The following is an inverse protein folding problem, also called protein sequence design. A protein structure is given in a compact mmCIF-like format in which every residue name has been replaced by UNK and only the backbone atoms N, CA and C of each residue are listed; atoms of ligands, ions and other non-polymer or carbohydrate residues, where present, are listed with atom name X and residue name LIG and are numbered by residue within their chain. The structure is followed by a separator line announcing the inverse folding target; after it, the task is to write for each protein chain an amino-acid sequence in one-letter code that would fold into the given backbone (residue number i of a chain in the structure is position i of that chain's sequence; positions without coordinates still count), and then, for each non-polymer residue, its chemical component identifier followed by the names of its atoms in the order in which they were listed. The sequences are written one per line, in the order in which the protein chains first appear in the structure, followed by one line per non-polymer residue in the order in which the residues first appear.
data_IF_261828792488
#
_entry.id   IF_261828792488
#
_cell.length_a   1.000
_cell.length_b   1.000
_cell.length_c   1.000
_cell.angle_alpha   90.00
_cell.angle_beta   90.00
_cell.angle_gamma   90.00
#
_symmetry.space_group_name_H-M   'P 1'
#
loop_
_entity.id
_entity.type
_entity.pdbx_description
1 polymer ?
#
# COMPACT_ATOMS: atom_id res chain seq x y z
N UNK A 1 -19.27 -8.91 9.45
CA UNK A 1 -18.50 -9.80 8.68
C UNK A 1 -17.41 -10.22 9.50
N UNK A 2 -17.67 -11.23 10.62
CA UNK A 2 -16.26 -11.23 11.30
C UNK A 2 -14.92 -11.75 10.41
N UNK A 3 -15.00 -11.85 9.38
CA UNK A 3 -13.93 -12.35 8.47
C UNK A 3 -13.30 -11.40 8.19
N UNK A 4 -14.37 -10.62 7.50
CA UNK A 4 -13.43 -8.95 7.40
C UNK A 4 -12.67 -8.47 8.77
N UNK A 5 -13.69 -8.33 9.53
CA UNK A 5 -13.01 -7.89 10.73
C UNK A 5 -12.09 -8.01 11.32
N UNK A 6 -11.61 -9.95 11.57
CA UNK A 6 -10.45 -10.53 11.99
C UNK A 6 -9.52 -9.86 10.91
N UNK A 7 -9.48 -9.76 9.15
CA UNK A 7 -8.68 -9.14 8.49
C UNK A 7 -8.11 -7.85 8.68
N UNK A 8 -8.83 -6.77 9.47
CA UNK A 8 -9.27 -5.31 9.61
C UNK A 8 -8.42 -5.43 11.35
N UNK A 9 -8.32 -5.85 11.83
CA UNK A 9 -8.33 -6.18 13.51
C UNK A 9 -6.12 -6.61 13.14
N UNK A 10 -6.24 -7.61 12.16
CA UNK A 10 -4.84 -7.80 11.65
C UNK A 10 -4.04 -6.76 11.17
N UNK A 11 -4.41 -6.01 10.28
CA UNK A 11 -3.78 -4.88 9.74
C UNK A 11 -4.19 -3.65 10.78
N UNK A 12 -4.76 -3.44 11.28
CA UNK A 12 -5.51 -2.15 12.33
C UNK A 12 -4.20 -2.29 13.69
N UNK A 13 -3.91 -3.78 14.32
CA UNK A 13 -3.16 -3.51 15.37
C UNK A 13 -1.61 -3.22 14.77
N UNK A 14 -1.29 -2.79 13.47
CA UNK A 14 0.07 -3.21 13.16
C UNK A 14 -0.29 -1.35 12.49
N UNK A 15 -0.82 -0.64 13.04
CA UNK A 15 -1.30 1.13 12.98
C UNK A 15 -0.99 1.77 14.54
N UNK A 16 -0.73 2.85 14.25
CA UNK A 16 -0.05 3.51 15.32
C UNK A 16 -1.46 4.92 15.42
N UNK A 17 -2.62 4.76 15.64
CA UNK A 17 -3.76 5.19 15.70
C UNK A 17 -4.39 6.06 14.69
N UNK A 18 -4.73 7.16 14.45
CA UNK A 18 -5.39 7.89 13.65
C UNK A 18 -4.59 8.30 12.78
N UNK A 19 -3.32 7.63 12.59
CA UNK A 19 -2.05 8.51 11.89
C UNK A 19 -1.84 8.03 10.42
N UNK A 20 -1.46 8.83 9.46
CA UNK A 20 -1.61 8.60 7.82
C UNK A 20 -0.67 7.42 7.60
N UNK A 21 -0.94 6.76 6.83
CA UNK A 21 -0.21 5.50 6.09
C UNK A 21 -0.10 6.20 5.23
N UNK A 22 1.36 5.69 4.71
CA UNK A 22 2.33 5.72 2.91
C UNK A 22 2.38 4.07 2.64
N UNK A 23 1.57 3.31 2.74
CA UNK A 23 1.57 1.86 2.20
C UNK A 23 2.45 1.39 0.58
N UNK A 24 2.97 0.55 1.55
CA UNK A 24 4.17 0.30 -0.04
C UNK A 24 3.96 -1.18 -0.30
N UNK A 25 4.00 -1.79 -1.48
CA UNK A 25 3.97 -3.37 -1.71
C UNK A 25 5.29 -3.83 -0.71
N UNK A 26 4.71 -5.30 -0.60
CA UNK A 26 6.11 -6.16 0.05
C UNK A 26 6.99 -6.36 -1.31
N UNK A 27 6.41 -6.07 -2.58
CA UNK A 27 7.34 -7.04 -3.35
C UNK A 27 8.19 -5.73 -3.98
N UNK A 28 7.83 -4.20 -3.92
CA UNK A 28 8.40 -2.89 -4.27
C UNK A 28 9.39 -3.18 -3.51
N UNK A 29 8.80 -3.31 -1.65
CA UNK A 29 10.70 -3.80 -0.87
C UNK A 29 11.22 -4.40 -1.28
N UNK A 30 11.31 -5.65 -1.50
CA UNK A 30 11.74 -7.23 -1.98
C UNK A 30 12.82 -6.24 -3.01
N UNK A 31 12.07 -5.61 -4.11
CA UNK A 31 12.83 -5.39 -5.16
C UNK A 31 13.65 -4.41 -4.91
N UNK A 32 13.29 -3.50 -3.75
CA UNK A 32 14.48 -2.27 -3.27
C UNK A 32 15.81 -3.05 -2.39
N UNK A 33 15.11 -4.09 -1.35
CA UNK A 33 16.35 -4.74 -0.89
C UNK A 33 17.02 -5.61 -1.50
N UNK A 34 16.73 -6.49 -2.41
CA UNK A 34 17.57 -7.19 -3.57
C UNK A 34 18.58 -6.19 -4.67
N UNK A 35 18.01 -4.89 -5.16
CA UNK A 35 18.95 -3.88 -5.76
C UNK A 35 19.99 -3.62 -4.68
N UNK A 36 19.98 -3.44 -3.21
CA UNK A 36 20.83 -3.00 -2.28
C UNK A 36 21.42 -3.97 -2.01
N UNK A 37 21.34 -5.17 -1.67
CA UNK A 37 21.87 -6.24 -1.66
C UNK A 37 22.85 -6.57 -2.77
N UNK A 38 22.25 -6.67 -4.12
CA UNK A 38 23.17 -6.84 -4.98
C UNK A 38 24.57 -5.71 -5.46
N UNK A 39 24.20 -5.14 -5.20
CA UNK A 39 25.21 -4.10 -5.83
C UNK A 39 26.21 -3.04 -4.17
N UNK A 40 25.26 -3.65 -3.12
CA UNK A 40 26.19 -3.10 -2.05
C UNK A 40 26.80 -1.90 -2.12
N UNK A 41 25.49 -0.87 -2.44
CA UNK A 41 26.08 0.60 -2.33
C UNK A 41 26.27 0.92 -0.69
N UNK A 42 27.24 2.02 -0.33
CA UNK A 42 27.22 3.22 0.68
C UNK A 42 25.84 3.52 1.21
N UNK A 43 25.78 2.73 2.94
CA UNK A 43 24.32 2.81 3.21
C UNK A 43 24.28 3.68 4.22
N UNK A 44 23.11 5.00 4.09
CA UNK A 44 23.48 6.11 4.98
C UNK A 44 23.07 5.31 6.53
N UNK A 45 22.80 6.37 7.73
CA UNK A 45 22.56 5.58 8.89
C UNK A 45 21.31 4.85 9.11
N UNK A 46 20.33 5.44 8.18
CA UNK A 46 18.65 5.09 7.95
C UNK A 46 17.73 5.35 6.82
N UNK A 47 17.30 4.47 6.68
CA UNK A 47 16.25 4.30 5.22
C UNK A 47 15.19 4.15 5.25
N UNK A 48 14.20 5.38 5.10
CA UNK A 48 12.53 5.00 5.07
C UNK A 48 12.35 4.30 3.76
N UNK A 49 11.36 3.48 3.67
CA UNK A 49 10.77 2.63 3.15
C UNK A 49 9.49 2.72 3.13
N UNK A 50 8.56 3.86 2.03
CA UNK A 50 7.73 4.21 2.33
C UNK A 50 7.15 4.30 1.04
N UNK A 51 5.49 4.18 0.61
CA UNK A 51 5.00 4.60 -0.51
C UNK A 51 4.99 6.12 -0.53
N UNK A 52 4.28 6.81 -1.70
CA UNK A 52 4.13 8.08 -2.43
C UNK A 52 3.13 8.80 -1.62
N UNK A 53 1.68 7.41 -2.34
CA UNK A 53 0.52 8.09 -0.94
C UNK A 53 0.32 8.45 0.01
N UNK A 54 -0.42 9.21 0.83
CA UNK A 54 -1.20 8.87 1.86
C UNK A 54 -2.22 8.74 2.07
N UNK A 55 -2.93 7.81 3.10
CA UNK A 55 -3.96 7.05 3.20
C UNK A 55 -4.00 7.45 4.65
N UNK A 56 -5.61 7.47 5.17
CA UNK A 56 -6.22 7.43 5.95
C UNK A 56 -6.35 6.37 5.86
N UNK A 57 -6.66 5.78 7.88
CA UNK A 57 -7.46 4.96 8.33
C UNK A 57 -8.60 4.45 7.40
N UNK A 58 -9.43 5.33 7.43
CA UNK A 58 -10.57 5.13 6.80
C UNK A 58 -10.57 5.03 5.18
N UNK A 59 -10.08 5.46 4.25
CA UNK A 59 -9.90 5.16 3.07
C UNK A 59 -9.01 3.85 3.13
N UNK A 60 -8.19 3.92 4.05
CA UNK A 60 -7.57 2.49 4.02
C UNK A 60 -8.61 0.75 3.50
N UNK A 61 -9.25 1.08 4.96
CA UNK A 61 -10.85 0.55 5.28
C UNK A 61 -11.70 0.18 4.00
N UNK A 62 -12.13 1.24 3.60
CA UNK A 62 -12.71 1.61 2.50
C UNK A 62 -12.43 1.00 1.36
N UNK A 63 -11.51 0.77 1.22
CA UNK A 63 -10.44 -0.01 -0.31
C UNK A 63 -10.59 -1.50 0.20
N UNK A 64 -9.94 -2.05 1.16
CA UNK A 64 -10.42 -3.07 1.82
C UNK A 64 -11.45 -4.05 1.86
N UNK A 65 -12.41 -3.18 2.75
CA UNK A 65 -13.94 -3.63 2.51
C UNK A 65 -14.14 -3.90 1.03
N UNK A 66 -14.25 -2.92 0.10
CA UNK A 66 -15.26 -3.13 -1.25
C UNK A 66 -14.17 -3.99 -2.11
N UNK A 67 -12.71 -4.51 -1.84
CA UNK A 67 -11.83 -5.21 -2.81
C UNK A 67 -12.74 -7.11 -1.79
N UNK A 68 -12.37 -7.01 -0.92
CA UNK A 68 -13.10 -8.12 0.04
C UNK A 68 -14.38 -8.51 -0.93
N UNK A 69 -15.53 -7.58 -0.36
CA UNK A 69 -16.79 -8.07 -1.62
C UNK A 69 -16.69 -8.52 -3.06
N UNK A 70 -15.70 -8.09 -3.36
CA UNK A 70 -15.64 -8.39 -4.63
C UNK A 70 -14.75 -9.51 -4.89
N UNK A 71 -13.67 -9.95 -4.43
CA UNK A 71 -13.16 -10.86 -4.25
C UNK A 71 -14.07 -12.24 -3.93
N UNK A 72 -15.07 -11.90 -2.69
CA UNK A 72 -16.19 -12.93 -2.69
C UNK A 72 -17.48 -13.28 -3.84
N UNK A 73 -17.63 -12.35 -3.64
CA UNK A 73 -18.86 -12.30 -5.23
C UNK A 73 -17.77 -12.86 -6.35
N UNK A 74 -16.67 -12.74 -6.67
CA UNK A 74 -15.85 -13.54 -7.95
C UNK A 74 -16.06 -15.00 -7.02
N UNK A 75 -15.18 -15.46 -6.33
CA UNK A 75 -15.31 -16.54 -5.61
C UNK A 75 -16.79 -17.24 -5.95
N UNK A 76 -17.95 -16.44 -5.48
CA UNK A 76 -19.14 -17.37 -5.20
C UNK A 76 -20.11 -16.96 -6.35
N UNK A 77 -19.26 -16.46 -7.33
CA UNK A 77 -20.35 -15.93 -8.50
C UNK A 77 -21.58 -15.34 -8.39
N UNK A 78 -21.90 -14.51 -7.03
CA UNK A 78 -23.04 -13.71 -6.56
C UNK A 78 -22.48 -12.61 -6.36
N UNK A 79 -22.81 -11.56 -7.65
CA UNK A 79 -22.61 -10.18 -7.46
C UNK A 79 -23.67 -9.49 -7.36
N UNK A 80 -23.72 -8.21 -6.64
CA UNK A 80 -25.05 -7.50 -6.21
C UNK A 80 -24.75 -6.24 -7.08
N UNK A 81 -25.82 -5.96 -7.90
CA UNK A 81 -26.08 -4.13 -8.64
C UNK A 81 -24.86 -3.67 -7.91
N UNK A 82 -24.94 -3.05 -6.68
CA UNK A 82 -24.18 -2.15 -6.30
C UNK A 82 -22.38 -2.42 -6.10
N UNK A 83 -22.40 -3.86 -6.60
CA UNK A 83 -20.93 -3.98 -6.40
C UNK A 83 -20.07 -3.79 -8.47
N UNK A 84 -21.26 -3.76 -8.93
CA UNK A 84 -21.16 -3.93 -10.89
C UNK A 84 -20.99 -2.40 -10.85
N UNK A 85 -21.51 -1.64 -10.36
CA UNK A 85 -21.92 0.00 -10.27
C UNK A 85 -20.57 0.60 -10.05
N UNK A 86 -19.76 0.28 -9.07
CA UNK A 86 -18.57 0.69 -8.59
C UNK A 86 -17.48 0.14 -9.55
N UNK A 87 -17.52 1.99 -9.59
CA UNK A 87 -16.20 1.78 -10.57
C UNK A 87 -14.65 1.20 -9.82
N UNK A 88 -14.40 0.50 -11.44
CA UNK A 88 -12.93 -0.21 -10.93
C UNK A 88 -11.73 0.20 -10.62
N UNK A 89 -11.56 1.59 -10.54
CA UNK A 89 -10.91 2.81 -9.80
C UNK A 89 -11.22 3.54 -9.25
N UNK A 90 -11.39 4.27 -7.70
CA UNK A 90 -11.80 5.21 -7.06
C UNK A 90 -11.33 6.77 -7.93
N UNK A 91 -12.41 7.87 -8.05
CA UNK A 91 -12.19 8.30 -8.13
C UNK A 91 -10.82 9.64 -7.70
N UNK A 92 -9.50 9.44 -7.60
CA UNK A 92 -8.46 10.10 -6.86
C UNK A 92 -9.18 11.23 -6.86
N UNK A 93 -9.41 12.09 -5.94
CA UNK A 93 -9.40 13.60 -5.60
C UNK A 93 -7.68 13.87 -5.52
N UNK A 94 -7.82 15.09 -6.27
CA UNK A 94 -6.38 15.73 -5.90
C UNK A 94 -6.42 16.70 -4.51
N UNK A 95 -6.05 16.45 -3.65
CA UNK A 95 -6.04 17.29 -2.33
C UNK A 95 -4.68 17.75 -2.54
N UNK A 96 -4.71 19.40 -2.36
CA UNK A 96 -3.70 20.36 -2.13
C UNK A 96 -2.93 19.73 -0.77
N UNK A 97 -1.86 19.39 -1.41
CA UNK A 97 -0.85 18.93 0.11
C UNK A 97 -0.51 20.34 0.90
N UNK A 98 -1.24 21.05 2.04
CA UNK A 98 -0.09 22.04 2.88
C UNK A 98 0.98 21.78 3.32
N UNK A 99 1.76 22.54 3.76
CA UNK A 99 2.95 22.43 4.73
C UNK A 99 2.97 21.90 5.40
N UNK A 100 2.10 21.87 6.84
CA UNK A 100 1.82 21.06 7.47
C UNK A 100 1.99 19.77 7.49
N UNK A 101 0.88 18.88 6.24
CA UNK A 101 1.03 17.31 5.75
C UNK A 101 2.69 17.10 5.22
N UNK A 102 3.18 18.03 4.41
CA UNK A 102 4.41 18.13 3.73
C UNK A 102 5.63 17.34 5.52
N UNK A 103 5.69 17.85 6.38
CA UNK A 103 6.77 17.54 7.30
C UNK A 103 6.14 16.06 8.05
N UNK A 104 5.14 15.45 7.81
CA UNK A 104 4.85 14.12 8.12
C UNK A 104 4.52 13.29 6.88
N UNK A 105 5.63 13.15 5.38
CA UNK A 105 5.80 12.28 4.70
C UNK A 105 7.05 11.77 5.12
N UNK A 106 7.90 10.80 4.94
CA UNK A 106 8.56 9.66 5.16
C UNK A 106 9.53 10.10 4.35
N UNK A 107 11.08 10.81 4.43
CA UNK A 107 12.03 11.02 3.88
C UNK A 107 12.70 10.28 2.94
N UNK A 108 12.15 10.02 1.20
CA UNK A 108 12.56 9.12 0.59
C UNK A 108 13.73 9.39 -0.17
N UNK A 109 13.97 10.19 -0.07
CA UNK A 109 15.37 11.08 -0.55
C UNK A 109 16.44 10.41 -0.44
N UNK A 110 16.39 9.83 0.87
CA UNK A 110 17.86 8.40 1.11
C UNK A 110 18.24 7.19 0.40
N UNK A 111 16.97 6.68 0.46
CA UNK A 111 16.08 5.54 -0.36
C UNK A 111 16.62 5.61 -2.00
N UNK A 112 16.21 6.87 -2.37
CA UNK A 112 16.12 7.07 -3.83
C UNK A 112 17.40 7.37 -4.65
N UNK A 113 18.55 7.96 -3.66
CA UNK A 113 19.78 8.09 -3.51
C UNK A 113 20.12 6.87 -3.89
N UNK A 114 20.15 5.94 -2.82
CA UNK A 114 21.48 4.66 -3.04
C UNK A 114 20.55 3.85 -4.04
N UNK A 115 19.20 3.86 -4.37
CA UNK A 115 18.67 2.96 -5.65
C UNK A 115 19.11 3.24 -6.94
N UNK A 116 19.63 5.00 -7.10
CA UNK A 116 19.97 5.58 -8.16
C UNK A 116 21.70 4.80 -8.26
N UNK A 117 22.48 4.85 -7.23
CA UNK A 117 24.02 4.65 -6.95
C UNK A 117 24.03 3.23 -7.55
N UNK A 118 22.60 2.16 -7.00
CA UNK A 118 23.03 0.89 -7.23
C UNK A 118 22.85 0.45 -8.90
N UNK A 119 21.70 1.43 -9.67
CA UNK A 119 21.77 0.99 -11.09
C UNK A 119 20.88 2.02 -12.06
N UNK A 120 21.03 3.47 -11.73
CA UNK A 120 20.86 4.51 -12.02
C UNK A 120 19.43 4.83 -12.00
N UNK A 121 18.33 3.53 -11.26
CA UNK A 121 16.97 3.82 -11.06
C UNK A 121 16.74 3.96 -9.96
N UNK A 122 15.61 5.36 -9.28
CA UNK A 122 15.67 5.58 -8.15
C UNK A 122 14.40 5.08 -7.64
N UNK A 123 14.24 5.41 -6.04
CA UNK A 123 12.81 4.91 -5.36
C UNK A 123 11.50 4.83 -6.24
N UNK A 124 11.08 3.45 -7.07
CA UNK A 124 9.56 3.86 -8.04
C UNK A 124 8.87 2.71 -7.37
N UNK A 125 8.14 2.81 -6.57
CA UNK A 125 7.52 1.75 -6.48
C UNK A 125 6.52 1.43 -7.48
N UNK A 126 6.25 0.81 -8.01
CA UNK A 126 5.22 0.00 -9.28
C UNK A 126 3.87 -0.74 -8.81
N UNK A 127 3.60 -1.13 -7.29
CA UNK A 127 2.49 -2.18 -7.35
C UNK A 127 1.59 -0.98 -6.73
N UNK A 128 0.48 -0.61 -7.06
CA UNK A 128 -0.43 -0.14 -6.53
C UNK A 128 -1.29 -0.55 -5.37
N UNK A 129 -1.64 0.52 -4.24
CA UNK A 129 -1.94 0.06 -2.86
C UNK A 129 -3.06 -1.30 -3.27
N UNK A 130 -4.15 -1.25 -4.27
CA UNK A 130 -5.44 -1.71 -4.41
C UNK A 130 -4.83 -3.34 -5.27
N UNK A 131 -3.71 -3.94 -6.11
CA UNK A 131 -3.30 -4.79 -6.31
C UNK A 131 -2.44 -5.24 -5.06
N UNK A 132 -1.63 -4.91 -4.17
CA UNK A 132 -1.14 -5.17 -2.60
C UNK A 132 -2.09 -6.09 -2.06
N UNK A 133 -3.09 -5.21 -1.42
CA UNK A 133 -4.41 -5.31 -0.94
C UNK A 133 -5.11 -7.16 -1.71
N UNK A 134 -5.25 -6.96 -2.79
CA UNK A 134 -6.11 -7.95 -3.42
C UNK A 134 -4.98 -9.51 -3.53
N UNK A 135 -3.86 -9.30 -3.06
CA UNK A 135 -2.84 -10.32 -3.15
C UNK A 135 -2.48 -10.74 -1.99
N UNK A 136 -3.10 -9.84 -0.64
CA UNK A 136 -3.37 -10.30 0.60
C UNK A 136 -4.26 -11.04 0.85
N UNK A 137 -5.59 -9.92 -0.04
CA UNK A 137 -6.97 -10.97 0.80
C UNK A 137 -6.78 -12.34 0.13
N UNK A 138 -6.39 -12.72 -1.66
CA UNK A 138 -6.20 -13.83 -2.28
C UNK A 138 -5.91 -14.90 -0.87
N UNK A 139 -4.00 -14.67 -0.47
CA UNK A 139 -3.80 -15.56 0.30
C UNK A 139 -4.58 -15.97 1.71
N UNK A 140 -5.05 -14.51 1.82
CA UNK A 140 -5.96 -15.04 3.50
C UNK A 140 -7.27 -15.42 3.43
N UNK A 141 -8.10 -15.54 1.56
CA UNK A 141 -9.11 -16.22 1.76
C UNK A 141 -9.27 -17.69 0.94
N UNK A 142 -7.85 -18.12 0.94
CA UNK A 142 -7.68 -19.48 0.18
C UNK A 142 -6.95 -20.08 1.39
N UNK A 143 -6.47 -19.83 2.70
CA UNK A 143 -5.83 -20.48 3.88
C UNK A 143 -7.50 -20.71 4.47
#
# INVERSE_FOLDING_TARGET
NEELESIWDSIEHSMDGDASHFWVAESDVVDALVRIALHRPQLPKSIDIAGRRRWSTQQTHHELQMLYDRTRAGSTGQFTASLLDQPASPKISVVPIDAAQQDMRPSLGALHNVLVECDGHGWQPTSPLRTAMMVYLAGKLND
#
